data_IF_117500331068
#
_entry.id   IF_117500331068
#
_cell.length_a   1.000
_cell.length_b   1.000
_cell.length_c   1.000
_cell.angle_alpha   90.00
_cell.angle_beta   90.00
_cell.angle_gamma   90.00
#
_symmetry.space_group_name_H-M   'P 1'
#
loop_
_entity.id
_entity.type
_entity.pdbx_description
1 polymer ?
#
# COMPACT_ATOMS: atom_id res chain seq x y z
N UNK A 1 -15.40 -43.15 54.33
CA UNK A 1 -16.15 -41.90 54.90
C UNK A 1 -14.68 -40.88 54.27
N UNK A 2 -15.04 -40.91 52.77
CA UNK A 2 -16.31 -39.62 52.33
C UNK A 2 -15.26 -38.19 52.93
N UNK A 3 -14.53 -37.29 52.70
CA UNK A 3 -14.73 -35.90 51.83
C UNK A 3 -14.19 -35.62 51.27
N UNK A 4 -13.97 -34.47 50.03
CA UNK A 4 -13.81 -34.19 48.70
C UNK A 4 -13.91 -32.66 48.72
N UNK A 5 -13.13 -32.15 47.45
CA UNK A 5 -13.33 -30.54 47.30
C UNK A 5 -12.09 -30.01 48.22
N UNK A 6 -11.36 -29.49 47.98
CA UNK A 6 -11.20 -28.19 46.52
C UNK A 6 -10.31 -28.33 45.37
N UNK A 7 -10.96 -28.05 44.46
CA UNK A 7 -10.36 -28.01 42.71
C UNK A 7 -10.35 -25.98 43.05
N UNK A 8 -8.99 -25.79 43.09
CA UNK A 8 -8.44 -24.69 42.86
C UNK A 8 -8.01 -24.12 40.82
N UNK A 9 -9.24 -24.00 40.07
CA UNK A 9 -9.23 -23.98 38.32
C UNK A 9 -8.53 -22.44 38.67
N UNK A 10 -7.44 -21.84 38.30
CA UNK A 10 -7.05 -20.58 38.27
C UNK A 10 -7.21 -20.57 36.79
N UNK A 11 -8.52 -19.39 36.67
CA UNK A 11 -9.46 -18.62 36.03
C UNK A 11 -8.18 -18.72 34.45
N UNK A 12 -8.81 -18.46 33.67
CA UNK A 12 -8.25 -18.39 31.93
C UNK A 12 -8.00 -17.16 31.70
N UNK A 13 -7.13 -16.77 31.18
CA UNK A 13 -6.26 -15.84 30.92
C UNK A 13 -7.19 -15.68 29.10
N UNK A 14 -7.78 -15.33 28.91
CA UNK A 14 -9.11 -15.30 28.36
C UNK A 14 -8.32 -13.84 26.74
N UNK A 15 -7.18 -13.59 26.70
CA UNK A 15 -6.77 -12.67 25.71
C UNK A 15 -7.69 -12.65 24.64
N UNK A 16 -8.35 -12.04 24.89
CA UNK A 16 -9.24 -11.19 23.66
C UNK A 16 -8.01 -10.58 22.48
N UNK A 17 -7.46 -11.26 21.68
CA UNK A 17 -6.98 -10.81 19.93
C UNK A 17 -7.99 -9.67 19.38
N UNK A 18 -8.78 -8.75 19.66
CA UNK A 18 -9.40 -8.35 18.61
C UNK A 18 -8.68 -8.39 17.30
N UNK A 19 -9.43 -9.29 16.71
CA UNK A 19 -9.06 -9.41 15.15
C UNK A 19 -8.75 -7.46 14.56
N UNK A 20 -7.71 -7.20 14.62
CA UNK A 20 -7.58 -6.38 13.73
C UNK A 20 -7.54 -7.32 12.23
N UNK A 21 -8.33 -6.77 11.31
CA UNK A 21 -8.26 -7.75 9.91
C UNK A 21 -6.92 -7.54 9.34
N UNK A 22 -6.04 -8.69 9.68
CA UNK A 22 -5.08 -8.99 8.52
C UNK A 22 -5.32 -8.73 7.43
N UNK A 23 -5.04 -7.40 6.76
CA UNK A 23 -5.15 -7.67 5.17
C UNK A 23 -4.28 -8.28 4.99
N UNK A 24 -4.34 -9.57 4.75
CA UNK A 24 -3.30 -10.31 4.05
C UNK A 24 -2.46 -9.72 2.44
N UNK A 25 -1.42 -9.07 2.77
CA UNK A 25 -1.18 -8.37 1.37
C UNK A 25 -1.28 -9.48 -0.03
N UNK A 26 -1.18 -11.13 0.38
CA UNK A 26 -1.41 -12.05 -0.82
C UNK A 26 0.45 -12.01 -1.17
N UNK A 27 0.81 -12.91 -2.25
CA UNK A 27 1.97 -13.61 -2.24
C UNK A 27 2.67 -12.27 -2.79
N UNK A 28 3.30 -11.09 -2.26
CA UNK A 28 3.81 -10.25 -2.41
C UNK A 28 5.36 -10.20 -2.55
N UNK A 29 5.66 -11.39 -2.35
CA UNK A 29 7.40 -11.92 -1.89
C UNK A 29 7.54 -13.18 -2.96
N UNK A 30 6.12 -13.36 -4.01
CA UNK A 30 6.46 -14.57 -4.72
C UNK A 30 7.05 -13.91 -6.13
N UNK A 31 7.94 -14.77 -6.63
CA UNK A 31 8.00 -14.70 -8.24
C UNK A 31 6.64 -14.45 -9.36
N UNK A 32 5.82 -15.00 -8.76
CA UNK A 32 4.56 -14.93 -9.24
C UNK A 32 4.06 -13.71 -9.12
N UNK A 33 4.19 -12.96 -8.71
CA UNK A 33 3.56 -11.64 -7.90
C UNK A 33 3.31 -10.47 -9.47
N UNK A 34 4.26 -10.21 -10.12
CA UNK A 34 4.39 -9.51 -11.64
C UNK A 34 3.00 -10.38 -12.68
N UNK A 35 3.05 -11.54 -12.54
CA UNK A 35 2.14 -12.17 -13.36
C UNK A 35 0.67 -12.12 -12.61
N UNK A 36 0.43 -12.25 -11.40
CA UNK A 36 -0.75 -12.40 -10.75
C UNK A 36 -1.11 -10.56 -10.68
N UNK A 37 -0.44 -9.67 -10.60
CA UNK A 37 -0.77 -7.96 -10.93
C UNK A 37 -1.28 -8.38 -12.23
N UNK A 38 -0.68 -8.41 -12.99
CA UNK A 38 -1.26 -8.07 -14.50
C UNK A 38 -2.81 -8.86 -14.62
N UNK A 39 -3.03 -9.68 -14.19
CA UNK A 39 -3.99 -10.31 -14.84
C UNK A 39 -5.05 -9.86 -14.20
N UNK A 40 -4.98 -8.52 -13.24
CA UNK A 40 -6.15 -7.68 -13.10
C UNK A 40 -5.94 -6.16 -13.32
N UNK A 41 -5.18 -6.22 -14.14
CA UNK A 41 -5.45 -4.76 -15.17
C UNK A 41 -6.32 -4.76 -16.30
N UNK A 42 -6.53 -3.72 -16.41
CA UNK A 42 -8.52 -3.35 -17.35
C UNK A 42 -7.52 -3.43 -18.76
N UNK A 43 -8.32 -3.97 -19.65
CA UNK A 43 -7.62 -3.37 -21.20
C UNK A 43 -7.36 -2.25 -21.44
N UNK A 44 -6.26 -2.07 -22.03
CA UNK A 44 -5.50 -1.04 -22.45
C UNK A 44 -4.79 -0.29 -21.46
N UNK A 45 -4.52 -0.71 -20.35
CA UNK A 45 -3.57 -0.01 -18.99
C UNK A 45 -1.96 -0.43 -19.81
N UNK A 46 -1.63 -1.01 -21.22
CA UNK A 46 -0.79 -0.46 -21.59
C UNK A 46 0.95 -1.98 -21.02
N UNK A 47 2.07 -1.76 -20.96
CA UNK A 47 2.82 -2.51 -20.76
C UNK A 47 2.87 -2.31 -19.23
N UNK A 48 3.80 -3.39 -18.22
CA UNK A 48 3.89 -2.89 -16.82
C UNK A 48 5.72 -2.97 -16.61
N UNK A 49 5.95 -1.74 -16.29
CA UNK A 49 6.65 -1.00 -16.57
C UNK A 49 7.58 -1.30 -14.65
N UNK A 50 6.56 -1.96 -13.68
CA UNK A 50 7.16 -1.91 -12.12
C UNK A 50 6.31 -2.33 -11.61
N UNK A 51 6.47 -3.59 -10.48
CA UNK A 51 5.38 -4.08 -10.08
C UNK A 51 6.19 -4.09 -8.84
N UNK A 52 5.65 -4.13 -7.25
CA UNK A 52 5.92 -3.64 -6.13
C UNK A 52 5.02 -3.88 -5.06
N UNK A 53 5.21 -4.28 -3.86
CA UNK A 53 4.67 -4.41 -2.76
C UNK A 53 5.14 -2.88 -1.98
N UNK A 54 3.61 -2.69 -1.54
CA UNK A 54 3.49 -1.17 -0.79
C UNK A 54 2.60 -1.24 -0.35
N UNK A 55 2.35 0.36 0.52
CA UNK A 55 1.03 0.96 0.93
C UNK A 55 0.64 1.88 0.27
N UNK A 56 -0.34 2.39 0.31
CA UNK A 56 -1.19 3.16 -0.59
C UNK A 56 -2.06 4.16 0.64
N UNK A 57 -1.83 5.37 0.40
CA UNK A 57 -2.38 6.44 2.11
C UNK A 57 -3.31 7.28 1.15
N UNK A 58 -4.72 6.97 0.84
CA UNK A 58 -5.40 7.81 0.35
C UNK A 58 -5.72 9.32 0.81
N UNK A 59 -5.86 10.14 0.30
CA UNK A 59 -6.35 11.55 0.18
C UNK A 59 -4.85 11.61 1.33
N UNK A 60 -3.87 11.99 1.34
CA UNK A 60 -2.65 12.03 2.26
C UNK A 60 -2.08 12.56 1.45
N UNK A 61 -1.28 13.85 1.98
CA UNK A 61 -0.23 14.60 1.35
C UNK A 61 1.15 14.44 2.08
N UNK A 62 1.45 12.87 1.83
CA UNK A 62 2.51 12.79 2.25
C UNK A 62 2.82 12.59 3.90
N UNK A 63 4.10 12.98 4.84
CA UNK A 63 4.15 12.45 6.05
C UNK A 63 3.67 14.36 6.80
N UNK A 64 3.49 15.39 5.65
CA UNK A 64 3.35 16.46 5.90
C UNK A 64 1.74 16.70 7.24
N UNK A 65 0.61 15.76 6.66
CA UNK A 65 -0.41 15.97 7.09
C UNK A 65 -0.22 15.17 8.29
N UNK A 66 0.32 14.35 8.78
CA UNK A 66 0.54 13.47 9.92
C UNK A 66 0.92 14.78 10.75
N UNK A 67 2.26 15.27 10.16
CA UNK A 67 3.28 15.93 11.03
C UNK A 67 1.90 17.56 11.71
N UNK A 68 1.47 17.87 10.26
CA UNK A 68 0.37 18.94 11.12
C UNK A 68 -0.45 18.94 11.53
N UNK A 69 -1.39 17.95 11.76
CA UNK A 69 -2.34 17.35 12.20
C UNK A 69 -2.12 15.47 12.76
N UNK A 70 -1.84 15.63 14.13
CA UNK A 70 -1.53 14.34 14.45
C UNK A 70 -2.84 13.04 14.78
N UNK A 71 -3.70 13.96 14.53
CA UNK A 71 -5.47 13.31 14.62
C UNK A 71 -6.31 13.41 13.33
N UNK A 72 -5.32 13.37 12.33
CA UNK A 72 -5.27 12.66 10.63
C UNK A 72 -5.47 11.84 10.77
N UNK A 73 -7.00 11.12 10.33
CA UNK A 73 -6.62 9.74 10.20
C UNK A 73 -6.24 8.97 8.94
N UNK A 74 -5.50 8.17 9.16
CA UNK A 74 -4.43 7.76 8.07
C UNK A 74 -4.96 6.20 7.50
N UNK A 75 -5.60 6.12 6.73
CA UNK A 75 -6.47 5.28 6.03
C UNK A 75 -5.46 4.47 5.31
N UNK A 76 -4.28 3.72 6.03
CA UNK A 76 -3.53 2.88 5.35
C UNK A 76 -3.76 1.82 4.78
N UNK A 77 -3.41 1.70 3.87
CA UNK A 77 -4.02 -0.03 2.40
C UNK A 77 -2.59 -0.45 2.15
N UNK A 78 -2.60 -1.65 2.42
CA UNK A 78 -1.27 -2.54 1.96
C UNK A 78 -2.32 -3.23 0.87
N UNK A 79 -0.80 -4.11 -0.17
CA UNK A 79 -1.18 -3.99 -1.35
C UNK A 79 0.04 -4.60 -2.58
N UNK A 80 -0.30 -4.05 -3.65
CA UNK A 80 1.26 -3.82 -4.79
C UNK A 80 0.69 -2.61 -5.21
N UNK A 81 1.75 -2.00 -5.86
CA UNK A 81 1.95 -0.64 -6.53
C UNK A 81 2.16 -1.30 -8.01
N UNK A 82 1.76 -1.26 -8.92
CA UNK A 82 1.94 -1.27 -10.48
C UNK A 82 1.89 -0.08 -10.90
N UNK A 83 3.27 0.03 -11.90
CA UNK A 83 3.16 1.24 -12.67
C UNK A 83 3.13 0.37 -14.21
N UNK A 84 2.65 1.28 -14.73
CA UNK A 84 2.37 1.06 -16.49
C UNK A 84 2.47 2.21 -17.17
N UNK A 85 2.12 2.14 -18.86
CA UNK A 85 2.80 2.72 -19.54
C UNK A 85 1.61 3.98 -19.16
N UNK A 86 0.46 3.83 -18.97
CA UNK A 86 -0.76 4.55 -19.03
C UNK A 86 -1.29 5.39 -17.66
N UNK A 87 -0.98 4.49 -16.62
CA UNK A 87 -1.34 5.02 -15.32
C UNK A 87 -0.58 4.10 -14.20
N UNK A 88 -0.69 4.62 -13.32
CA UNK A 88 -0.22 4.09 -11.77
C UNK A 88 -1.33 3.28 -11.16
N UNK A 89 -1.26 2.06 -10.54
CA UNK A 89 -2.41 1.32 -10.37
C UNK A 89 -1.48 0.82 -8.78
N UNK A 90 -3.04 0.95 -7.88
CA UNK A 90 -2.56 0.28 -6.52
C UNK A 90 -4.02 -1.23 -6.32
N UNK A 91 -3.26 -2.17 -5.83
CA UNK A 91 -3.87 -3.31 -5.92
C UNK A 91 -3.87 -3.73 -4.81
N UNK A 92 -4.87 -4.50 -4.32
CA UNK A 92 -5.31 -5.31 -2.89
C UNK A 92 -5.37 -6.72 -3.04
N UNK A 93 -4.68 -8.02 -2.26
CA UNK A 93 -5.31 -9.39 -2.18
C UNK A 93 -6.74 -9.47 -1.74
N UNK A 94 -7.52 -9.61 -2.55
CA UNK A 94 -8.95 -10.36 -2.16
C UNK A 94 -8.99 -11.97 -1.83
N UNK A 95 -8.53 -12.25 -0.64
CA UNK A 95 -8.53 -13.00 0.51
C UNK A 95 -9.48 -14.32 0.14
N UNK A 96 -10.97 -14.11 -0.19
CA UNK A 96 -11.73 -14.96 -0.84
C UNK A 96 -11.62 -15.13 -2.04
N UNK A 97 -11.78 -14.20 -3.11
CA UNK A 97 -11.18 -14.78 -4.39
C UNK A 97 -10.16 -15.18 -4.73
N UNK A 98 -9.00 -14.61 -3.92
CA UNK A 98 -7.47 -15.34 -3.94
C UNK A 98 -6.61 -15.02 -5.11
N UNK A 99 -7.08 -13.40 -5.61
CA UNK A 99 -6.51 -12.64 -6.41
C UNK A 99 -6.31 -11.14 -6.14
N UNK A 100 -5.49 -10.74 -6.90
CA UNK A 100 -5.09 -9.01 -6.94
C UNK A 100 -7.10 -8.41 -7.11
N UNK A 101 -6.74 -6.96 -7.00
CA UNK A 101 -7.97 -6.59 -7.61
C UNK A 101 -7.51 -5.04 -7.39
N UNK A 102 -7.94 -4.49 -8.47
CA UNK A 102 -7.78 -2.82 -8.56
C UNK A 102 -8.45 -1.93 -7.89
N UNK A 103 -8.18 -1.55 -6.99
CA UNK A 103 -8.54 -0.58 -6.24
C UNK A 103 -8.68 0.92 -6.18
N UNK A 104 -7.21 1.35 -6.47
CA UNK A 104 -7.05 2.92 -7.33
C UNK A 104 -6.31 2.67 -8.45
N UNK A 105 -6.61 3.56 -9.58
CA UNK A 105 -5.91 4.05 -10.48
C UNK A 105 -5.98 5.46 -10.78
N UNK A 106 -4.60 5.78 -11.31
CA UNK A 106 -4.91 7.60 -11.48
C UNK A 106 -3.99 7.22 -12.82
N UNK A 107 -4.48 7.72 -14.08
CA UNK A 107 -3.88 7.83 -15.19
C UNK A 107 -3.14 8.85 -15.09
N UNK A 108 -1.98 8.81 -15.97
CA UNK A 108 -0.96 9.82 -16.16
C UNK A 108 -2.06 11.13 -16.29
N UNK A 109 -2.70 11.81 -17.05
CA UNK A 109 -3.30 12.70 -17.30
C UNK A 109 -4.32 13.24 -16.55
N UNK A 110 -4.00 12.51 -15.11
CA UNK A 110 -4.97 13.29 -14.34
C UNK A 110 -4.29 13.71 -13.29
N UNK A 111 -2.38 13.31 -13.52
CA UNK A 111 -1.43 13.71 -12.49
C UNK A 111 -1.10 14.86 -12.80
N UNK A 112 -0.70 15.88 -12.00
CA UNK A 112 -0.97 17.13 -11.53
C UNK A 112 0.87 17.24 -11.31
N UNK A 113 1.25 16.82 -10.46
CA UNK A 113 2.64 16.27 -10.42
C UNK A 113 2.89 15.47 -8.95
N UNK A 114 4.55 14.75 -9.07
CA UNK A 114 4.68 13.98 -8.32
C UNK A 114 5.97 14.49 -7.45
N UNK A 115 5.83 14.09 -6.38
CA UNK A 115 7.50 14.45 -4.97
C UNK A 115 7.67 13.01 -4.15
N UNK A 116 8.34 13.47 -3.39
CA UNK A 116 9.39 12.71 -2.43
C UNK A 116 9.03 13.15 -1.60
N UNK A 117 8.29 12.77 -0.47
CA UNK A 117 7.77 13.25 1.48
C UNK A 117 8.73 11.81 2.16
N UNK A 118 9.81 12.83 2.85
CA UNK A 118 10.78 11.95 3.34
C UNK A 118 10.60 12.77 5.08
N UNK A 119 10.41 11.10 6.11
CA UNK A 119 10.52 11.63 7.98
C UNK A 119 11.45 10.34 8.00
N UNK A 120 13.15 10.74 8.43
CA UNK A 120 13.59 10.14 9.07
C UNK A 120 14.21 8.63 7.88
N UNK A 121 14.14 7.58 7.91
CA UNK A 121 14.46 6.82 6.96
C UNK A 121 13.23 6.53 5.90
N UNK A 122 12.23 7.10 6.44
CA UNK A 122 10.71 6.34 5.43
C UNK A 122 10.34 7.60 4.20
N UNK A 123 10.36 6.61 3.37
CA UNK A 123 9.75 7.93 1.85
C UNK A 123 8.57 7.06 1.48
N UNK A 124 7.75 8.46 1.01
CA UNK A 124 6.84 8.30 0.35
C UNK A 124 6.36 9.27 -0.78
N UNK A 125 6.24 8.47 -2.01
CA UNK A 125 5.92 9.50 -3.07
C UNK A 125 4.85 10.52 -2.66
N UNK A 126 4.29 11.11 -2.83
CA UNK A 126 3.44 12.03 -3.07
C UNK A 126 2.51 12.47 -4.66
N UNK A 127 1.51 12.15 -4.65
CA UNK A 127 1.03 12.04 -6.15
C UNK A 127 -0.27 13.28 -5.68
N UNK A 128 0.02 14.27 -6.55
CA UNK A 128 -0.77 15.44 -6.68
C UNK A 128 -1.71 15.34 -8.13
N UNK A 129 -3.16 15.10 -7.80
CA UNK A 129 -4.16 14.63 -8.51
C UNK A 129 -4.48 16.14 -9.47
N UNK A 130 -4.84 16.70 -10.87
CA UNK A 130 -5.29 17.71 -11.17
C UNK A 130 -6.43 18.45 -10.67
N UNK A 131 -7.61 17.10 -10.13
CA UNK A 131 -8.74 17.35 -8.75
C UNK A 131 -8.09 18.33 -7.35
N UNK A 132 -6.65 18.49 -7.19
CA UNK A 132 -6.33 19.11 -5.87
C UNK A 132 -6.20 18.04 -5.48
N UNK A 133 -6.46 17.05 -5.25
CA UNK A 133 -6.21 15.33 -4.35
C UNK A 133 -4.93 15.35 -4.42
N UNK A 134 -4.92 14.28 -2.95
CA UNK A 134 -3.29 13.84 -2.96
C UNK A 134 -3.60 12.61 -2.70
N UNK A 135 -2.86 11.90 -2.79
CA UNK A 135 -2.04 10.17 -2.80
C UNK A 135 -1.14 9.47 -2.10
N UNK A 136 -0.60 9.15 -1.43
CA UNK A 136 0.82 9.16 -1.47
C UNK A 136 1.12 7.54 -1.31
N UNK A 137 2.19 7.07 -1.59
CA UNK A 137 2.92 5.88 -1.80
C UNK A 137 3.59 5.46 -1.08
N UNK A 138 4.30 4.09 -0.43
CA UNK A 138 5.09 3.99 0.17
C UNK A 138 5.51 2.72 -0.30
N UNK A 139 6.69 2.08 -1.21
CA UNK A 139 7.04 0.54 -1.36
C UNK A 139 7.60 -0.05 -0.19
N UNK A 140 7.51 -1.11 -0.55
CA UNK A 140 8.25 -2.36 0.82
C UNK A 140 9.13 -2.66 0.24
N UNK A 141 10.16 -3.26 1.12
CA UNK A 141 11.27 -4.60 0.77
C UNK A 141 10.10 -6.03 0.87
N UNK A 142 10.96 -6.57 -0.08
CA UNK A 142 9.90 -7.83 0.21
C UNK A 142 10.30 -9.14 1.56
N UNK A 143 8.99 -9.39 1.87
CA UNK A 143 8.87 -9.99 3.05
C UNK A 143 8.76 -8.94 4.18
N UNK A 144 8.51 -7.46 3.60
CA UNK A 144 8.58 -6.69 4.83
C UNK A 144 7.45 -5.25 5.16
N UNK A 145 7.60 -5.08 6.33
CA UNK A 145 6.90 -3.66 7.26
C UNK A 145 7.41 -2.25 6.85
N UNK A 146 9.07 -2.83 6.46
CA UNK A 146 9.78 -1.28 6.65
C UNK A 146 9.76 -1.09 4.87
N UNK A 147 9.80 0.21 4.57
CA UNK A 147 9.94 1.23 3.66
C UNK A 147 11.01 0.75 3.03
N UNK A 148 10.97 0.66 1.42
CA UNK A 148 11.97 0.22 0.53
C UNK A 148 12.65 1.75 -0.29
N UNK A 149 13.22 2.44 0.40
CA UNK A 149 13.63 3.81 0.43
C UNK A 149 14.23 3.90 -1.28
N UNK A 150 14.90 2.62 -1.88
CA UNK A 150 15.39 2.51 -3.04
C UNK A 150 14.92 2.67 -4.25
N UNK A 151 13.63 1.64 -3.83
CA UNK A 151 12.64 1.03 -5.07
C UNK A 151 11.66 2.59 -4.78
N UNK A 152 11.14 3.14 -3.70
CA UNK A 152 10.43 4.04 -4.21
C UNK A 152 11.19 5.24 -4.84
N UNK A 153 12.13 5.71 -4.59
CA UNK A 153 12.98 6.55 -4.89
C UNK A 153 13.07 6.28 -6.69
N UNK A 154 13.61 4.85 -6.89
CA UNK A 154 12.84 4.49 -8.48
C UNK A 154 11.65 4.58 -9.04
N UNK A 155 11.05 4.44 -8.22
CA UNK A 155 9.08 4.57 -8.99
C UNK A 155 8.91 6.02 -9.32
N UNK A 156 9.75 6.80 -8.70
CA UNK A 156 9.07 8.07 -8.57
C UNK A 156 10.00 8.98 -9.89
N UNK A 157 11.32 8.41 -10.38
CA UNK A 157 11.87 8.70 -11.15
C UNK A 157 11.45 8.06 -12.57
N UNK A 158 10.78 6.84 -12.13
CA UNK A 158 9.97 6.63 -13.81
C UNK A 158 8.89 6.99 -13.65
N UNK A 159 7.83 7.53 -12.53
CA UNK A 159 6.74 8.64 -12.69
C UNK A 159 7.51 9.54 -13.04
N UNK A 160 8.13 10.32 -12.98
CA UNK A 160 8.65 11.69 -13.31
C UNK A 160 8.83 11.81 -15.03
N UNK A 161 9.41 10.59 -15.66
CA UNK A 161 9.35 10.66 -16.85
C UNK A 161 8.15 10.56 -17.56
N UNK A 162 7.15 9.50 -17.62
CA UNK A 162 6.25 9.36 -18.10
C UNK A 162 5.36 10.55 -18.04
N UNK A 163 5.39 11.53 -16.88
CA UNK A 163 4.32 12.41 -17.11
C UNK A 163 5.02 13.68 -17.72
N UNK A 164 4.35 14.32 -18.50
CA UNK A 164 4.44 15.51 -19.03
C UNK A 164 5.09 16.57 -18.40
N UNK A 165 6.09 17.39 -18.44
CA UNK A 165 6.72 18.42 -17.81
C UNK A 165 5.51 19.75 -17.50
N UNK A 166 5.61 19.53 -16.31
CA UNK A 166 5.09 20.76 -15.23
C UNK A 166 5.21 22.23 -16.19
N UNK A 167 4.44 22.83 -17.02
CA UNK A 167 4.45 24.12 -16.81
C UNK A 167 4.41 24.81 -15.36
#
# INVERSE_FOLDING_TARGET
MKRQSSRSAALGFALLLGVAGCTTRGPVNSDQLPSLAMQVLPEGAGGMLQCSGGEWFPNVKGFNDVRSNPFTPVNRQSGVVVLTDTALFFEQWNTRSKAYEVVKRIPFGEIRGVSLDSEGASRRIVVQRRDYGYDSFGLTQAGGLLVDKSETESLLERLRRLLPPTR
#
